data_IF_725373221520
#
_entry.id   IF_725373221520
#
_cell.length_a   1.000
_cell.length_b   1.000
_cell.length_c   1.000
_cell.angle_alpha   90.00
_cell.angle_beta   90.00
_cell.angle_gamma   90.00
#
_symmetry.space_group_name_H-M   'P 1'
#
loop_
_entity.id
_entity.type
_entity.pdbx_description
1 polymer ?
#
# COMPACT_ATOMS: atom_id res chain seq x y z
N UNK A 1 2.63 -8.85 -3.83
CA UNK A 1 1.89 -7.59 -4.40
C UNK A 1 2.00 -6.87 -3.53
N UNK A 2 2.18 -5.41 -3.46
CA UNK A 2 2.39 -4.48 -2.56
C UNK A 2 1.08 -3.83 -2.62
N UNK A 3 0.01 -3.24 -1.71
CA UNK A 3 -0.75 -2.23 -2.05
C UNK A 3 -0.76 -1.22 -1.14
N UNK A 4 -0.61 0.03 -1.70
CA UNK A 4 -0.32 1.65 -0.99
C UNK A 4 -1.75 1.99 -0.80
N UNK A 5 -2.46 2.59 0.19
CA UNK A 5 -3.82 3.65 0.23
C UNK A 5 -3.91 4.74 1.20
N UNK A 6 -4.68 5.70 0.61
CA UNK A 6 -5.15 6.70 1.52
C UNK A 6 -5.73 6.85 2.65
N UNK A 7 -5.47 7.10 3.82
CA UNK A 7 -6.24 6.60 4.94
C UNK A 7 -7.64 6.92 4.82
N UNK A 8 -7.91 8.39 4.57
CA UNK A 8 -9.42 8.83 3.83
C UNK A 8 -9.36 9.34 2.50
N UNK A 9 -9.11 8.43 1.31
CA UNK A 9 -9.63 8.36 0.49
C UNK A 9 -11.43 7.79 0.46
N UNK A 10 -11.96 8.84 -0.41
CA UNK A 10 -12.98 9.29 -0.51
C UNK A 10 -13.29 8.47 -1.83
N UNK A 11 -12.50 7.90 -2.76
CA UNK A 11 -12.74 7.58 -4.30
C UNK A 11 -12.73 5.99 -3.80
N UNK A 12 -11.65 5.96 -3.23
CA UNK A 12 -11.14 4.11 -3.10
C UNK A 12 -10.93 4.09 -1.06
N UNK A 13 -11.89 3.84 -0.94
CA UNK A 13 -12.82 3.78 0.61
C UNK A 13 -11.47 2.56 1.29
N UNK A 14 -11.92 2.33 2.69
CA UNK A 14 -10.91 1.38 3.33
C UNK A 14 -11.38 0.05 2.47
N UNK A 15 -12.53 -0.06 2.66
CA UNK A 15 -13.06 -1.59 3.15
C UNK A 15 -12.73 -1.73 1.10
N UNK A 16 -13.43 -0.97 0.32
CA UNK A 16 -12.69 -1.00 -1.27
C UNK A 16 -11.20 -1.76 -1.42
N UNK A 17 -10.14 -1.08 -0.47
CA UNK A 17 -8.87 -0.91 -0.49
C UNK A 17 -8.57 -2.72 -0.04
N UNK A 18 -9.61 -3.86 1.48
CA UNK A 18 -9.23 -4.51 1.57
C UNK A 18 -9.67 -5.51 0.74
N UNK A 19 -10.84 -5.33 0.27
CA UNK A 19 -11.46 -6.19 -0.87
C UNK A 19 -10.42 -6.30 -2.05
N UNK A 20 -9.93 -5.49 -2.54
CA UNK A 20 -8.80 -5.48 -3.77
C UNK A 20 -7.96 -6.13 -2.81
N UNK A 21 -7.32 -6.08 -1.99
CA UNK A 21 -6.20 -6.73 -1.08
C UNK A 21 -6.32 -8.25 -1.16
N UNK A 22 -7.50 -8.86 -0.42
CA UNK A 22 -8.01 -9.84 -0.73
C UNK A 22 -8.10 -10.94 -1.74
N UNK A 23 -8.38 -10.19 -2.95
CA UNK A 23 -8.29 -11.42 -3.94
C UNK A 23 -7.18 -11.16 -4.62
N UNK A 24 -5.83 -11.16 -4.07
CA UNK A 24 -3.85 -11.65 -4.35
C UNK A 24 -3.68 -12.45 -3.37
N UNK A 25 -3.28 -13.20 -4.00
CA UNK A 25 -2.59 -14.46 -3.13
C UNK A 25 -1.21 -14.12 -2.77
N UNK A 26 -0.63 -14.49 -1.27
CA UNK A 26 0.61 -14.02 -0.29
C UNK A 26 1.75 -14.56 -1.66
N UNK A 27 2.62 -13.78 -1.54
CA UNK A 27 3.48 -12.76 -0.56
C UNK A 27 2.16 -11.49 -1.21
N UNK A 28 1.83 -10.61 -0.25
CA UNK A 28 0.97 -9.52 -0.15
C UNK A 28 1.48 -8.64 1.31
N UNK A 29 0.67 -7.19 0.62
CA UNK A 29 1.26 -6.71 2.18
C UNK A 29 0.18 -5.26 1.54
N UNK A 30 -0.57 -4.97 2.59
CA UNK A 30 -1.39 -3.94 2.37
C UNK A 30 -0.79 -2.11 3.87
N UNK A 31 -0.47 -1.21 3.20
CA UNK A 31 -0.09 -0.18 3.68
C UNK A 31 -1.14 0.97 3.28
N UNK A 32 -1.47 1.52 4.99
CA UNK A 32 -2.42 2.44 4.84
C UNK A 32 -1.33 4.10 4.91
N UNK A 33 -1.71 5.07 4.19
CA UNK A 33 -0.75 6.59 4.72
C UNK A 33 -1.77 7.78 4.83
N UNK A 34 -1.43 8.66 5.59
CA UNK A 34 -2.36 9.15 6.00
C UNK A 34 -2.57 10.69 4.94
N UNK A 35 -3.92 10.95 4.14
CA UNK A 35 -4.17 11.53 3.13
C UNK A 35 -5.26 11.24 3.21
N UNK A 36 -5.19 11.85 1.41
CA UNK A 36 -6.76 11.63 0.43
C UNK A 36 -6.39 11.26 -0.61
N UNK A 37 -7.32 10.85 -1.52
CA UNK A 37 -6.84 10.15 -3.11
C UNK A 37 -6.17 11.32 -3.81
N UNK A 38 -5.92 12.45 -3.58
CA UNK A 38 -5.21 13.35 -4.56
C UNK A 38 -4.24 14.08 -3.39
N UNK A 39 -4.40 13.73 -1.92
CA UNK A 39 -3.33 14.43 -0.91
C UNK A 39 -2.90 13.50 -0.63
N UNK A 40 -1.28 13.14 -0.71
CA UNK A 40 -0.76 11.94 0.06
C UNK A 40 0.02 12.55 1.04
N UNK A 41 0.38 11.67 1.57
CA UNK A 41 1.59 12.42 2.84
C UNK A 41 3.02 12.51 1.98
N UNK A 42 4.10 13.44 2.35
CA UNK A 42 5.82 13.28 2.06
C UNK A 42 5.76 11.97 1.53
N UNK A 43 6.76 12.42 0.21
CA UNK A 43 7.20 10.65 -0.63
C UNK A 43 7.98 10.00 0.26
N UNK A 44 8.73 10.52 0.96
CA UNK A 44 10.09 10.01 1.82
C UNK A 44 9.41 8.15 2.46
N UNK A 45 8.39 8.64 3.42
CA UNK A 45 7.88 7.52 3.79
C UNK A 45 7.23 6.07 2.91
N UNK A 46 6.30 6.53 1.66
CA UNK A 46 5.97 5.97 1.25
C UNK A 46 7.05 5.37 0.32
N UNK A 47 8.06 5.92 -0.43
CA UNK A 47 9.04 5.32 -0.90
C UNK A 47 9.60 4.50 -0.14
N UNK A 48 10.04 4.80 0.94
CA UNK A 48 10.99 3.50 2.04
C UNK A 48 9.93 2.52 2.23
N UNK A 49 8.63 2.55 2.05
CA UNK A 49 7.98 1.41 2.23
C UNK A 49 8.02 0.39 0.98
N UNK A 50 7.88 1.26 -0.23
CA UNK A 50 7.77 0.27 -1.56
C UNK A 50 9.33 -0.07 -1.95
N UNK A 51 10.53 0.31 -1.25
CA UNK A 51 11.95 -0.15 -1.45
C UNK A 51 11.99 -1.30 0.07
N UNK A 52 11.95 -1.06 0.83
CA UNK A 52 11.44 -2.41 1.57
C UNK A 52 10.81 -3.98 1.32
N UNK A 53 9.59 -3.60 0.88
CA UNK A 53 9.10 -4.70 0.14
C UNK A 53 9.83 -5.03 -1.18
N UNK A 54 10.13 -4.51 -2.00
CA UNK A 54 11.22 -4.72 -3.06
C UNK A 54 12.54 -5.93 -2.34
N UNK A 55 13.20 -4.92 -1.23
CA UNK A 55 14.28 -5.68 -0.81
C UNK A 55 13.90 -7.29 -0.23
N UNK A 56 12.79 -7.15 0.36
CA UNK A 56 12.34 -8.09 1.57
C UNK A 56 12.12 -9.52 0.16
N UNK A 57 11.38 -8.89 -1.04
CA UNK A 57 10.76 -10.10 -2.46
C UNK A 57 12.49 -10.36 -3.29
N UNK A 58 13.63 -9.88 -2.91
CA UNK A 58 14.28 -10.13 -3.64
C UNK A 58 15.55 -10.84 -2.84
N UNK A 59 15.02 -11.00 -1.51
CA UNK A 59 16.05 -12.11 -0.59
C UNK A 59 15.15 -12.71 -0.31
N UNK A 60 14.21 -13.63 -0.94
CA UNK A 60 13.34 -14.90 -0.84
C UNK A 60 13.34 -15.92 -2.31
N UNK A 61 14.15 -15.37 -3.05
CA UNK A 61 14.77 -16.41 -3.55
C UNK A 61 15.96 -16.45 -3.96
#
# INVERSE_FOLDING_TARGET
>A
MLMLSADRDAQFDRISAFDLYDAFDPPKELTFFPGTHTDWPHPGPVYRRITAFLTSMATQT
#
